data_IF_927118259527
#
_entry.id   IF_927118259527
#
_cell.length_a   1.000
_cell.length_b   1.000
_cell.length_c   1.000
_cell.angle_alpha   90.00
_cell.angle_beta   90.00
_cell.angle_gamma   90.00
#
_symmetry.space_group_name_H-M   'P 1'
#
loop_
_entity.id
_entity.type
_entity.pdbx_description
1 polymer ?
#
# COMPACT_ATOMS: atom_id res chain seq x y z
N UNK A 1 -21.97 -10.66 3.31
CA UNK A 1 -21.49 -10.37 2.02
C UNK A 1 -20.17 -9.31 2.83
N UNK A 2 -18.94 -10.58 2.61
CA UNK A 2 -17.24 -9.73 2.66
C UNK A 2 -16.82 -8.70 2.53
N UNK A 3 -15.99 -7.93 2.86
CA UNK A 3 -15.47 -6.63 2.17
C UNK A 3 -14.66 -6.77 1.24
N UNK A 4 -14.90 -7.29 -0.02
CA UNK A 4 -13.96 -7.24 -0.78
C UNK A 4 -13.43 -5.77 -1.43
N UNK A 5 -12.32 -6.14 -1.85
CA UNK A 5 -11.99 -4.67 -2.77
C UNK A 5 -12.18 -5.05 -4.02
N UNK A 6 -12.83 -4.31 -4.55
CA UNK A 6 -12.91 -4.34 -6.10
C UNK A 6 -11.62 -3.88 -7.09
N UNK A 7 -11.43 -4.91 -8.47
CA UNK A 7 -10.80 -5.32 -8.70
C UNK A 7 -9.67 -3.67 -9.54
N UNK A 8 -10.73 -3.09 -9.83
CA UNK A 8 -9.85 -1.67 -10.12
C UNK A 8 -9.31 -0.64 -9.22
N UNK A 9 -9.80 -0.64 -8.18
CA UNK A 9 -9.06 0.02 -6.80
C UNK A 9 -7.19 -1.25 -6.63
N UNK A 10 -7.57 -2.36 -6.87
CA UNK A 10 -6.43 -3.29 -6.76
C UNK A 10 -5.06 -2.52 -8.18
N UNK A 11 -6.01 -2.87 -9.42
CA UNK A 11 -5.12 -2.22 -10.62
C UNK A 11 -4.18 -1.08 -10.20
N UNK A 12 -5.15 -0.10 -9.96
CA UNK A 12 -5.11 1.25 -9.82
C UNK A 12 -3.84 1.57 -8.96
N UNK A 13 -3.85 1.06 -7.63
CA UNK A 13 -3.09 1.19 -6.59
C UNK A 13 -1.76 0.41 -6.88
N UNK A 14 -1.53 -0.94 -7.82
CA UNK A 14 -0.41 -1.59 -8.43
C UNK A 14 0.07 -0.30 -9.54
N UNK A 15 -0.27 -0.01 -10.13
CA UNK A 15 -0.03 1.24 -11.52
C UNK A 15 0.99 2.55 -10.56
N UNK A 16 -0.08 2.83 -9.80
CA UNK A 16 0.39 3.91 -8.66
C UNK A 16 1.75 3.76 -8.36
N UNK A 17 1.82 2.61 -7.03
CA UNK A 17 2.99 1.73 -6.73
C UNK A 17 4.35 1.38 -7.53
N UNK A 18 3.77 0.76 -8.85
CA UNK A 18 5.10 0.83 -9.83
C UNK A 18 5.65 1.89 -10.57
N UNK A 19 4.72 2.74 -10.28
CA UNK A 19 5.27 4.16 -10.92
C UNK A 19 6.29 5.11 -10.10
N UNK A 20 6.00 4.72 -8.39
CA UNK A 20 6.63 5.75 -7.84
C UNK A 20 7.07 4.31 -6.36
N UNK A 21 7.66 3.70 -6.30
CA UNK A 21 8.21 3.10 -5.65
C UNK A 21 8.29 3.70 -4.07
N UNK A 22 9.38 3.96 -4.33
CA UNK A 22 9.87 4.84 -3.18
C UNK A 22 9.44 6.01 -2.22
N UNK A 23 8.30 6.34 -2.70
CA UNK A 23 7.51 7.14 -2.10
C UNK A 23 6.16 6.61 -1.32
N UNK A 24 6.27 5.18 -1.19
CA UNK A 24 4.78 4.46 -0.40
C UNK A 24 5.88 4.16 0.70
N UNK A 25 4.77 4.08 1.79
CA UNK A 25 5.61 3.61 3.19
C UNK A 25 4.53 2.71 3.65
N UNK A 26 4.53 2.18 5.60
CA UNK A 26 3.38 1.73 6.07
C UNK A 26 2.62 2.54 6.75
N UNK A 27 3.18 3.72 6.78
CA UNK A 27 2.32 5.06 7.13
C UNK A 27 1.10 5.26 5.95
N UNK A 28 -0.46 5.22 6.64
CA UNK A 28 -1.28 5.93 6.30
C UNK A 28 -1.71 7.04 5.47
N UNK A 29 -1.79 8.19 6.82
CA UNK A 29 -1.33 9.29 6.35
C UNK A 29 -0.57 10.14 5.63
N UNK A 30 0.94 9.68 5.50
CA UNK A 30 1.51 9.72 4.30
C UNK A 30 1.27 9.16 3.04
N UNK A 31 0.76 7.91 2.68
CA UNK A 31 0.12 7.75 1.54
C UNK A 31 -0.56 8.48 0.94
N UNK A 32 -1.19 8.38 2.05
CA UNK A 32 -2.43 9.95 1.42
C UNK A 32 -2.22 11.16 0.85
N UNK A 33 -1.40 11.70 1.42
CA UNK A 33 -0.82 13.12 1.02
C UNK A 33 -0.35 12.44 -0.19
N UNK A 34 0.69 11.74 -0.52
CA UNK A 34 1.17 11.20 -1.81
C UNK A 34 0.26 10.95 -3.04
N UNK A 35 -0.78 10.09 -2.06
CA UNK A 35 -2.00 10.46 -3.65
C UNK A 35 -2.53 11.30 -3.89
N UNK A 36 -2.69 12.34 -3.56
CA UNK A 36 -2.69 13.66 -3.63
C UNK A 36 -2.15 14.75 -4.45
N UNK A 37 -0.91 14.12 -4.32
CA UNK A 37 0.56 14.89 -5.20
C UNK A 37 0.57 14.45 -6.55
N UNK A 38 0.11 12.92 -6.36
CA UNK A 38 0.46 11.95 -7.69
C UNK A 38 -0.37 11.92 -8.52
N UNK A 39 -1.91 11.85 -7.94
CA UNK A 39 -3.13 11.53 -8.51
C UNK A 39 -4.53 12.59 -7.77
N UNK A 40 -5.04 13.14 -9.20
CA UNK A 40 -6.10 13.45 -9.11
C UNK A 40 -7.24 12.81 -8.65
N UNK A 41 -7.73 12.43 -7.66
CA UNK A 41 -9.08 11.34 -6.88
C UNK A 41 -10.06 12.26 -6.55
N UNK A 42 -10.94 12.16 -7.18
CA UNK A 42 -11.97 13.36 -6.87
C UNK A 42 -12.97 12.89 -5.29
N UNK A 43 -12.65 11.30 -5.44
CA UNK A 43 -13.87 10.95 -4.01
C UNK A 43 -12.58 10.63 -2.96
N UNK A 44 -12.94 11.17 -1.82
CA UNK A 44 -12.62 10.97 -0.71
C UNK A 44 -12.73 9.39 -0.16
N UNK A 45 -13.35 8.40 -0.78
CA UNK A 45 -13.43 7.08 0.14
C UNK A 45 -12.59 6.32 -1.28
N UNK A 46 -12.85 6.98 -2.63
CA UNK A 46 -11.39 5.92 -3.24
C UNK A 46 -10.02 6.33 -3.09
N UNK A 47 -9.85 7.67 -2.69
CA UNK A 47 -8.30 7.59 -1.88
C UNK A 47 -8.25 6.96 -0.84
N UNK A 48 -9.16 6.77 0.58
CA UNK A 48 -8.58 6.27 1.24
C UNK A 48 -8.39 4.45 1.11
N UNK A 49 -9.53 4.03 0.14
CA UNK A 49 -9.55 2.88 -0.26
C UNK A 49 -8.05 2.10 -0.96
N UNK A 50 -7.94 3.09 -1.81
CA UNK A 50 -6.31 2.92 -2.68
C UNK A 50 -4.86 3.31 -1.81
N UNK A 51 -5.10 4.25 -0.55
CA UNK A 51 -3.82 4.30 0.40
C UNK A 51 -4.13 3.26 1.40
N UNK A 52 -4.86 2.82 1.55
CA UNK A 52 -5.40 1.59 3.08
C UNK A 52 -5.18 0.21 2.13
N UNK A 53 -5.05 -0.18 0.60
CA UNK A 53 -4.62 -0.97 -0.04
C UNK A 53 -3.23 -1.03 -0.21
N UNK A 54 -2.55 0.00 -0.78
CA UNK A 54 -1.06 0.31 -0.81
C UNK A 54 -0.27 0.50 0.66
N UNK A 55 -0.72 0.66 1.71
CA UNK A 55 -0.29 0.28 3.20
C UNK A 55 -0.44 -1.47 3.38
N UNK A 56 -1.92 -1.95 3.26
CA UNK A 56 -1.46 -3.36 3.28
C UNK A 56 -0.52 -4.02 3.00
N UNK A 57 -0.77 -4.07 1.42
CA UNK A 57 0.95 -4.62 0.86
C UNK A 57 2.20 -3.83 0.97
N UNK A 58 2.51 -2.84 1.64
CA UNK A 58 3.86 -2.35 2.30
C UNK A 58 4.11 -3.06 3.40
N UNK A 59 3.45 -3.72 4.56
CA UNK A 59 3.21 -4.11 5.56
C UNK A 59 3.81 -6.09 5.27
N UNK A 60 2.43 -6.13 4.05
CA UNK A 60 2.92 -7.57 4.09
C UNK A 60 4.50 -7.76 3.34
N UNK A 61 4.74 -6.62 2.21
CA UNK A 61 6.21 -7.01 2.05
C UNK A 61 7.14 -6.43 2.98
N UNK A 62 7.15 -5.77 4.26
CA UNK A 62 8.08 -5.58 5.32
C UNK A 62 8.27 -6.97 6.27
N UNK A 63 6.85 -7.85 6.32
CA UNK A 63 7.25 -9.15 6.66
C UNK A 63 7.73 -10.06 6.46
N UNK A 64 8.07 -9.73 4.93
CA UNK A 64 8.43 -11.15 3.96
C UNK A 64 10.03 -10.55 4.09
N UNK A 65 10.58 -9.20 4.48
CA UNK A 65 11.59 -8.88 5.08
C UNK A 65 12.37 -9.19 5.99
N UNK A 66 11.68 -9.65 6.78
CA UNK A 66 12.53 -10.01 7.90
C UNK A 66 13.26 -11.36 7.47
N UNK A 67 14.22 -10.56 8.02
CA UNK A 67 15.57 -12.34 7.87
C UNK A 67 14.90 -12.99 8.95
N UNK A 68 14.73 -14.45 8.20
CA UNK A 68 14.55 -15.77 9.26
C UNK A 68 15.70 -15.56 9.90
N UNK A 69 15.34 -15.06 11.22
CA UNK A 69 16.81 -14.98 11.91
C UNK A 69 17.09 -16.77 12.46
N UNK A 70 17.96 -17.92 11.96
CA UNK A 70 18.42 -18.43 12.12
C UNK A 70 18.90 -17.94 13.45
N UNK A 71 18.43 -19.24 14.75
CA UNK A 71 18.65 -19.06 15.86
C UNK A 71 19.82 -20.10 15.88
N UNK A 72 21.42 -19.53 15.68
CA UNK A 72 22.64 -20.66 15.63
C UNK A 72 23.26 -20.09 16.64
N UNK A 73 22.15 -20.38 17.47
CA UNK A 73 23.00 -20.60 19.48
C UNK A 73 22.95 -21.79 19.64
N UNK A 74 23.87 -22.66 19.74
CA UNK A 74 25.09 -24.19 20.36
C UNK A 74 23.31 -25.21 20.70
#
# INVERSE_FOLDING_TARGET
MGKIRTETIKNLANEIREKYPNKFTVDFEKNKQVLDEVAIIPSKTLRNRIAGYITRVQVIKEEDKKPVEYDDEI
#
